data_IF_538445258680
#
_entry.id   IF_538445258680
#
_cell.length_a   1.000
_cell.length_b   1.000
_cell.length_c   1.000
_cell.angle_alpha   90.00
_cell.angle_beta   90.00
_cell.angle_gamma   90.00
#
_symmetry.space_group_name_H-M   'P 1'
#
loop_
_entity.id
_entity.type
_entity.pdbx_description
1 polymer ?
#
# COMPACT_ATOMS: atom_id res chain seq x y z
N UNK A 1 -14.74 -11.94 -5.91
CA UNK A 1 -14.05 -12.03 -7.03
C UNK A 1 -12.51 -12.79 -6.84
N UNK A 2 -12.77 -13.39 -7.86
CA UNK A 2 -10.67 -14.01 -7.37
C UNK A 2 -9.46 -12.98 -8.30
N UNK A 3 -8.98 -12.50 -7.41
CA UNK A 3 -7.60 -11.57 -8.57
C UNK A 3 -7.04 -13.10 -9.03
N UNK A 4 -6.57 -12.98 -10.36
CA UNK A 4 -5.51 -13.48 -10.76
C UNK A 4 -4.16 -13.14 -10.75
N UNK A 5 -3.75 -11.78 -10.46
CA UNK A 5 -2.47 -10.84 -10.31
C UNK A 5 -2.44 -10.42 -9.41
N UNK A 6 -1.33 -9.69 -8.99
CA UNK A 6 -0.88 -9.01 -8.11
C UNK A 6 -1.47 -7.13 -8.39
N UNK A 7 -1.96 -6.84 -9.61
CA UNK A 7 -2.45 -5.68 -10.54
C UNK A 7 -3.83 -5.75 -10.72
N UNK A 8 -4.41 -7.26 -10.25
CA UNK A 8 -5.69 -7.10 -10.30
C UNK A 8 -6.09 -6.69 -9.21
N UNK A 9 -5.54 -7.15 -8.22
CA UNK A 9 -5.59 -7.46 -6.58
C UNK A 9 -5.65 -5.76 -6.14
N UNK A 10 -4.69 -4.78 -6.80
CA UNK A 10 -4.08 -3.61 -6.91
C UNK A 10 -5.58 -2.78 -7.43
N UNK A 11 -5.95 -3.23 -8.73
CA UNK A 11 -7.02 -2.12 -9.44
C UNK A 11 -8.18 -2.66 -8.41
N UNK A 12 -8.28 -3.77 -8.04
CA UNK A 12 -9.59 -3.78 -6.74
C UNK A 12 -9.59 -3.06 -5.51
N UNK A 13 -8.58 -3.00 -4.65
CA UNK A 13 -8.02 -2.15 -4.13
C UNK A 13 -8.47 -0.80 -3.95
N UNK A 14 -8.02 -0.19 -5.21
CA UNK A 14 -8.47 0.99 -5.44
C UNK A 14 -9.91 1.74 -5.94
N UNK A 15 -10.58 0.49 -5.62
CA UNK A 15 -11.95 0.92 -6.17
C UNK A 15 -12.56 0.90 -4.66
N UNK A 16 -11.96 0.42 -3.78
CA UNK A 16 -12.16 0.53 -2.39
C UNK A 16 -11.91 2.24 -2.06
N UNK A 17 -13.28 2.09 -0.55
CA UNK A 17 -12.91 3.62 0.04
C UNK A 17 -12.66 2.63 1.65
N UNK A 18 -11.77 3.65 2.69
CA UNK A 18 -11.50 3.56 3.81
C UNK A 18 -12.96 3.98 4.16
N UNK A 19 -13.15 3.64 5.59
CA UNK A 19 -14.23 3.70 6.22
C UNK A 19 -13.87 2.93 7.93
N UNK A 20 -14.13 4.15 8.56
CA UNK A 20 -13.49 3.54 9.98
C UNK A 20 -15.02 2.04 10.78
N UNK A 21 -15.05 1.52 11.22
CA UNK A 21 -15.74 0.71 12.01
C UNK A 21 -16.75 1.38 12.53
N UNK A 22 -16.02 2.41 13.55
CA UNK A 22 -17.29 3.06 14.11
C UNK A 22 -18.55 3.89 13.04
N UNK A 23 -17.47 4.56 12.04
CA UNK A 23 -18.56 5.14 11.10
C UNK A 23 -19.68 4.39 10.04
N UNK A 24 -19.14 3.05 10.28
CA UNK A 24 -19.90 1.81 9.15
C UNK A 24 -21.00 0.83 10.28
N UNK A 25 -20.61 0.99 11.46
CA UNK A 25 -21.58 -0.22 12.56
C UNK A 25 -21.35 0.74 13.47
N UNK A 26 -20.46 1.41 14.29
CA UNK A 26 -21.19 1.92 15.21
C UNK A 26 -20.41 1.27 16.59
N UNK A 27 -19.45 0.56 16.13
CA UNK A 27 -18.17 -0.09 16.40
C UNK A 27 -17.39 0.32 16.52
N UNK A 28 -16.34 0.30 17.92
CA UNK A 28 -14.70 0.56 17.62
C UNK A 28 -13.80 -0.07 16.92
N UNK A 29 -14.16 -1.85 17.23
CA UNK A 29 -13.57 -2.64 16.27
C UNK A 29 -14.09 -3.70 15.49
N UNK A 30 -14.61 -4.37 14.26
CA UNK A 30 -15.24 -5.08 13.69
C UNK A 30 -15.07 -5.62 12.35
N UNK A 31 -14.05 -6.45 12.71
CA UNK A 31 -13.09 -7.77 11.57
C UNK A 31 -14.05 -8.31 10.71
N UNK A 32 -13.93 -7.40 9.25
CA UNK A 32 -15.47 -7.73 8.00
C UNK A 32 -14.52 -9.05 7.63
N UNK A 33 -15.76 -10.13 7.29
CA UNK A 33 -15.57 -11.50 6.47
C UNK A 33 -14.79 -11.10 5.44
N UNK A 34 -14.00 -11.45 4.35
CA UNK A 34 -13.34 -11.11 3.27
C UNK A 34 -14.23 -10.49 2.13
N UNK A 35 -15.19 -11.22 2.31
CA UNK A 35 -16.62 -11.66 1.07
C UNK A 35 -17.32 -10.27 1.66
N UNK A 36 -17.61 -9.80 3.06
CA UNK A 36 -18.53 -8.52 2.77
C UNK A 36 -17.84 -7.17 2.78
N UNK A 37 -16.31 -6.91 2.90
CA UNK A 37 -15.57 -6.53 1.85
C UNK A 37 -15.19 -6.35 0.83
N UNK A 38 -15.73 -7.71 0.27
CA UNK A 38 -15.87 -7.67 -1.32
C UNK A 38 -16.90 -6.98 -2.22
N UNK A 39 -17.90 -7.36 -0.84
CA UNK A 39 -19.32 -6.66 -1.69
C UNK A 39 -19.33 -5.66 -1.52
N UNK A 40 -19.25 -4.84 0.07
CA UNK A 40 -19.58 -3.51 0.19
C UNK A 40 -17.90 -2.12 -0.03
N UNK A 41 -16.95 -3.10 -0.43
CA UNK A 41 -15.91 -2.19 -1.03
C UNK A 41 -15.58 -0.84 -0.13
N UNK A 42 -15.98 -0.98 1.42
CA UNK A 42 -15.86 -0.27 2.27
C UNK A 42 -15.29 -1.00 3.64
N UNK A 43 -14.25 -0.52 3.76
CA UNK A 43 -13.81 -1.38 5.69
C UNK A 43 -12.85 -0.08 5.91
N UNK A 44 -11.93 -0.92 7.02
CA UNK A 44 -10.64 0.12 7.78
C UNK A 44 -9.06 -0.80 7.24
N UNK A 45 -8.98 -0.77 8.03
CA UNK A 45 -7.14 -1.23 7.67
C UNK A 45 -7.35 -2.54 7.76
N UNK A 46 -7.65 -3.32 8.62
CA UNK A 46 -7.63 -4.97 9.20
C UNK A 46 -8.41 -5.75 7.49
N UNK A 47 -9.91 -4.84 7.39
CA UNK A 47 -10.44 -5.71 6.08
C UNK A 47 -10.00 -5.50 5.03
N UNK A 48 -9.59 -4.47 4.86
CA UNK A 48 -8.56 -4.32 3.70
C UNK A 48 -7.04 -5.44 3.63
N UNK A 49 -6.58 -5.27 4.32
CA UNK A 49 -5.80 -6.31 4.84
C UNK A 49 -6.08 -7.91 4.73
N UNK A 50 -7.26 -8.35 5.61
CA UNK A 50 -7.87 -9.82 5.74
C UNK A 50 -8.10 -10.00 3.80
N UNK A 51 -8.78 -8.98 3.56
CA UNK A 51 -9.40 -8.97 2.16
C UNK A 51 -7.99 -9.49 1.20
N UNK A 52 -7.17 -8.93 1.14
CA UNK A 52 -5.73 -8.50 0.24
C UNK A 52 -4.87 -10.28 0.79
N UNK A 53 -4.77 -10.43 2.10
CA UNK A 53 -4.05 -11.82 2.55
C UNK A 53 -4.87 -13.13 1.82
N UNK A 54 -6.03 -12.98 1.74
CA UNK A 54 -7.16 -13.90 1.14
C UNK A 54 -6.85 -14.25 -0.34
N UNK A 55 -6.60 -13.10 -0.95
CA UNK A 55 -6.25 -13.06 -2.70
C UNK A 55 -4.64 -13.55 -2.93
N UNK A 56 -4.20 -13.50 -2.01
CA UNK A 56 -2.46 -13.48 -1.77
C UNK A 56 -2.63 -15.60 -1.71
N UNK A 57 -3.01 -15.74 -1.34
CA UNK A 57 -2.88 -17.55 -0.86
C UNK A 57 -3.70 -17.80 -1.65
N UNK A 58 -4.78 -17.35 -2.23
CA UNK A 58 -5.61 -17.91 -3.76
C UNK A 58 -5.10 -17.73 -4.74
N UNK A 59 -3.80 -17.29 -4.99
CA UNK A 59 -2.77 -16.76 -6.04
C UNK A 59 -1.57 -17.87 -5.48
N UNK A 60 -1.23 -18.45 -4.52
CA UNK A 60 -0.62 -19.34 -4.35
C UNK A 60 0.60 -18.87 -3.52
N UNK A 61 0.40 -17.28 -2.80
CA UNK A 61 1.90 -17.04 -2.37
C UNK A 61 1.88 -17.34 -0.60
N UNK A 62 3.36 -17.46 -0.84
CA UNK A 62 3.33 -18.00 0.77
C UNK A 62 2.78 -16.13 1.62
N UNK A 63 2.25 -16.04 3.01
CA UNK A 63 1.58 -14.56 3.07
C UNK A 63 0.82 -14.62 4.55
N UNK A 64 1.44 -13.57 4.94
CA UNK A 64 1.05 -13.00 6.36
C UNK A 64 0.04 -11.76 6.42
N UNK A 65 -0.80 -11.95 6.95
CA UNK A 65 -1.54 -10.80 7.73
C UNK A 65 -0.47 -9.97 9.24
N UNK A 66 -0.82 -9.21 9.27
CA UNK A 66 0.13 -8.47 10.18
C UNK A 66 -0.73 -7.18 10.36
N UNK A 67 -0.78 -7.19 12.16
CA UNK A 67 -0.94 -6.40 13.34
C UNK A 67 -0.15 -5.90 13.48
N UNK A 68 0.10 -4.55 14.30
CA UNK A 68 1.10 -3.83 14.39
C UNK A 68 1.42 -1.82 14.29
N UNK A 69 2.34 -1.18 14.78
CA UNK A 69 2.35 -0.26 14.43
C UNK A 69 3.14 0.24 13.02
N UNK A 70 3.03 1.78 12.79
CA UNK A 70 3.91 1.95 11.55
C UNK A 70 4.79 4.03 12.22
N UNK A 71 6.15 3.59 11.75
CA UNK A 71 6.61 4.65 11.96
C UNK A 71 6.51 5.70 13.93
N UNK A 72 6.19 6.65 14.49
CA UNK A 72 6.11 6.88 15.41
C UNK A 72 4.42 6.83 16.21
N UNK A 73 3.70 6.70 14.79
CA UNK A 73 2.01 6.84 15.03
C UNK A 73 1.56 5.26 16.01
N UNK A 74 1.17 5.58 17.64
CA UNK A 74 0.35 4.60 18.09
C UNK A 74 -0.92 4.39 17.78
N UNK A 75 -1.06 4.71 16.56
CA UNK A 75 -2.49 4.38 16.08
C UNK A 75 -1.95 2.69 15.70
N UNK A 76 -2.90 1.87 15.98
CA UNK A 76 -2.97 0.37 15.42
C UNK A 76 -2.88 0.58 13.78
N UNK A 77 -2.09 -0.61 13.22
CA UNK A 77 -2.61 -0.95 11.50
C UNK A 77 -2.06 -1.78 11.20
N UNK A 78 -3.09 -2.50 9.81
CA UNK A 78 -2.70 -3.51 9.66
C UNK A 78 -2.67 -3.87 8.42
N UNK A 79 -1.56 -4.83 7.58
CA UNK A 79 -0.62 -5.07 6.72
C UNK A 79 -0.70 -6.07 6.41
N UNK A 80 -0.06 -6.40 4.85
CA UNK A 80 0.34 -7.89 4.39
C UNK A 80 1.64 -8.11 4.15
N UNK A 81 2.53 -9.15 4.19
CA UNK A 81 3.57 -9.37 3.97
C UNK A 81 3.23 -10.99 2.72
N UNK A 82 4.64 -11.11 1.85
CA UNK A 82 4.41 -12.35 1.20
C UNK A 82 5.84 -12.53 0.33
N UNK A 83 5.69 -13.40 -0.02
CA UNK A 83 7.32 -13.96 -0.58
C UNK A 83 6.84 -14.30 -2.30
N UNK A 84 8.08 -14.16 -2.83
CA UNK A 84 7.95 -13.80 -4.25
C UNK A 84 9.25 -14.14 -4.90
N UNK A 85 9.58 -15.09 -6.03
CA UNK A 85 10.95 -14.99 -6.17
C UNK A 85 12.10 -15.10 -5.41
N UNK A 86 11.36 -15.99 -3.70
CA UNK A 86 12.60 -16.11 -2.68
C UNK A 86 12.83 -14.71 -2.22
N UNK A 87 11.90 -13.45 -2.37
CA UNK A 87 12.07 -12.17 -1.72
C UNK A 87 10.60 -11.92 -0.68
N UNK A 88 11.09 -11.04 0.30
CA UNK A 88 9.99 -10.82 0.95
C UNK A 88 9.51 -9.26 0.45
N UNK A 89 8.43 -9.58 0.74
CA UNK A 89 7.44 -8.25 -0.10
C UNK A 89 6.50 -7.43 1.53
N UNK A 90 5.90 -6.05 1.57
CA UNK A 90 5.36 -6.05 2.05
C UNK A 90 4.10 -5.33 1.53
N UNK A 91 3.42 -5.51 1.13
CA UNK A 91 1.74 -4.74 0.34
C UNK A 91 1.01 -4.06 1.52
N UNK A 92 0.79 -2.73 1.03
CA UNK A 92 0.02 -1.90 2.55
C UNK A 92 -0.96 -1.60 1.45
N UNK A 93 -2.62 -2.31 1.95
CA UNK A 93 -3.77 -2.69 0.93
C UNK A 93 -4.13 -1.84 0.99
N UNK A 94 -4.17 -0.11 2.00
CA UNK A 94 -5.19 0.83 2.26
C UNK A 94 -4.84 1.89 1.50
N UNK A 95 -3.15 2.03 1.08
CA UNK A 95 -2.48 3.29 0.20
C UNK A 95 -3.03 3.02 -0.70
N UNK A 96 -3.37 4.65 -1.13
CA UNK A 96 -4.12 4.66 -2.80
C UNK A 96 -3.48 4.70 -3.83
N UNK A 97 -1.57 4.96 -2.95
CA UNK A 97 -0.49 5.17 -4.35
C UNK A 97 0.31 3.73 -3.87
N UNK A 98 -0.26 2.58 -3.91
CA UNK A 98 0.24 1.09 -4.17
C UNK A 98 0.63 1.35 -5.29
N UNK A 99 2.22 1.70 -6.04
CA UNK A 99 2.62 1.49 -7.01
C UNK A 99 2.75 0.02 -6.94
N UNK A 100 3.36 -0.60 -8.17
CA UNK A 100 3.69 -1.86 -8.82
C UNK A 100 4.23 -2.54 -7.70
N UNK A 101 5.54 -1.35 -7.06
CA UNK A 101 6.39 -1.80 -6.31
C UNK A 101 5.93 -1.95 -4.49
N UNK A 102 5.77 -2.48 -3.94
CA UNK A 102 5.74 -2.94 -2.83
C UNK A 102 6.41 -1.85 -1.97
N UNK A 103 6.37 -0.85 -1.14
CA UNK A 103 7.43 0.05 -0.67
C UNK A 103 8.11 -0.72 0.42
N UNK A 104 9.68 -1.04 -0.68
CA UNK A 104 10.64 -1.85 0.52
C UNK A 104 11.19 -0.67 1.45
N UNK A 105 11.31 -0.03 0.81
CA UNK A 105 12.06 1.39 2.37
C UNK A 105 10.87 1.65 3.14
N UNK A 106 9.81 1.52 3.58
CA UNK A 106 8.64 1.79 4.32
C UNK A 106 8.74 0.83 5.15
N UNK A 107 8.90 0.03 4.61
CA UNK A 107 8.79 -1.59 5.70
C UNK A 107 9.79 -1.61 6.57
N UNK A 108 10.76 -0.42 6.73
CA UNK A 108 11.33 -0.60 8.03
C UNK A 108 10.82 0.41 8.78
N UNK A 109 10.00 1.21 8.52
CA UNK A 109 8.99 2.03 10.07
C UNK A 109 7.93 1.21 10.14
N UNK A 110 7.71 -0.21 9.83
CA UNK A 110 6.40 -1.06 10.35
C UNK A 110 6.78 -1.96 11.37
N UNK A 111 6.62 -2.15 12.08
CA UNK A 111 6.56 -2.61 13.73
C UNK A 111 5.16 -3.50 13.80
N UNK A 112 5.74 -4.94 13.82
CA UNK A 112 4.97 -5.48 13.98
C UNK A 112 4.93 -6.23 15.37
N UNK A 113 3.28 -6.44 15.69
CA UNK A 113 3.24 -6.95 16.91
C UNK A 113 2.84 -8.35 17.07
N UNK A 114 1.43 -8.91 16.09
CA UNK A 114 1.24 -10.01 15.37
C UNK A 114 1.05 -10.10 14.48
N UNK A 115 1.18 -11.39 14.01
CA UNK A 115 0.90 -12.24 12.15
C UNK A 115 0.20 -13.49 12.68
N UNK A 116 -0.47 -13.71 11.28
CA UNK A 116 -1.08 -14.72 11.27
C UNK A 116 -0.70 -15.13 9.40
N UNK A 117 0.13 -16.51 9.78
CA UNK A 117 0.17 -17.56 8.77
C UNK A 117 -1.56 -18.64 8.32
N UNK A 118 -1.82 -18.80 7.11
CA UNK A 118 -2.62 -20.44 6.67
C UNK A 118 -1.68 -21.65 6.07
N UNK A 119 -1.94 -22.49 6.84
CA UNK A 119 -1.27 -23.76 6.55
C UNK A 119 -1.77 -24.53 5.59
N UNK A 120 -3.58 -24.16 4.83
CA UNK A 120 -4.48 -24.79 4.38
C UNK A 120 -5.57 -25.61 5.05
N UNK A 121 -5.12 -25.30 6.44
CA UNK A 121 -5.97 -25.95 7.17
C UNK A 121 -6.65 -24.67 8.29
N UNK A 122 -5.65 -24.20 8.98
CA UNK A 122 -6.12 -23.24 10.00
C UNK A 122 -5.08 -22.54 10.21
N UNK A 123 -5.36 -20.81 10.80
CA UNK A 123 -4.66 -19.97 11.03
C UNK A 123 -3.53 -19.91 12.12
N UNK A 124 -2.25 -19.75 12.00
CA UNK A 124 -1.13 -19.77 13.13
C UNK A 124 -0.72 -18.73 13.80
N UNK A 125 -1.19 -18.07 14.52
CA UNK A 125 -0.94 -16.72 15.66
C UNK A 125 0.58 -16.52 15.88
N UNK A 126 1.36 -14.89 15.48
CA UNK A 126 2.84 -15.23 15.84
C UNK A 126 2.59 -13.87 16.85
N UNK A 127 3.33 -13.64 18.00
CA UNK A 127 3.11 -12.19 18.68
C UNK A 127 4.45 -11.93 18.26
N UNK A 128 5.06 -10.84 18.28
CA UNK A 128 6.86 -10.37 17.55
C UNK A 128 6.56 -9.62 19.17
N UNK A 129 7.92 -9.23 19.46
CA UNK A 129 8.43 -8.54 20.52
C UNK A 129 9.15 -7.37 19.33
N UNK A 130 8.43 -6.28 20.01
CA UNK A 130 9.49 -4.79 19.00
C UNK A 130 10.27 -5.17 18.14
N UNK A 131 10.39 -6.27 16.97
CA UNK A 131 11.17 -5.83 15.95
C UNK A 131 10.45 -5.67 14.47
N UNK A 132 11.11 -4.95 14.41
CA UNK A 132 10.93 -3.85 13.12
C UNK A 132 11.12 -5.21 12.11
N UNK A 133 10.04 -4.98 10.75
CA UNK A 133 10.39 -5.86 9.51
C UNK A 133 11.94 -5.35 8.93
N UNK A 134 12.41 -6.78 9.39
CA UNK A 134 14.02 -6.79 8.91
C UNK A 134 14.02 -7.55 7.48
N UNK A 135 14.50 -6.46 6.40
CA UNK A 135 14.44 -7.40 5.32
C UNK A 135 15.52 -8.45 5.18
N UNK A 136 15.76 -9.62 5.04
CA UNK A 136 17.12 -10.07 4.26
C UNK A 136 18.37 -9.23 4.51
N UNK A 137 19.34 -10.02 4.89
CA UNK A 137 20.87 -9.39 4.91
C UNK A 137 21.25 -8.76 3.03
N UNK A 138 20.94 -9.53 2.54
CA UNK A 138 21.05 -9.33 0.95
C UNK A 138 20.17 -8.39 0.35
N UNK A 139 19.22 -7.92 0.86
CA UNK A 139 18.26 -6.93 0.42
C UNK A 139 18.35 -5.15 0.99
N UNK A 140 18.96 -5.57 1.86
CA UNK A 140 19.57 -3.80 2.67
C UNK A 140 19.90 -2.74 1.44
N UNK A 141 21.19 -3.33 1.03
CA UNK A 141 22.30 -2.81 0.08
C UNK A 141 20.56 -2.00 -1.37
N UNK A 142 20.32 -3.42 -1.36
CA UNK A 142 19.63 -3.23 -3.25
C UNK A 142 18.41 -1.57 -2.26
N UNK A 143 17.84 -1.79 -0.85
CA UNK A 143 16.64 -0.68 0.08
C UNK A 143 17.68 0.37 -0.18
N UNK A 144 19.32 0.60 0.18
CA UNK A 144 19.52 1.94 0.45
C UNK A 144 19.91 2.29 -0.95
N UNK A 145 20.24 1.69 -2.14
CA UNK A 145 20.77 1.93 -3.58
C UNK A 145 19.09 2.91 -4.00
N UNK A 146 17.58 1.84 -4.05
CA UNK A 146 16.65 2.21 -4.38
C UNK A 146 16.32 4.05 -3.35
N UNK A 147 16.50 3.63 -2.04
CA UNK A 147 16.25 5.10 -1.33
C UNK A 147 17.02 6.14 -2.01
N UNK A 148 18.66 5.68 -2.53
CA UNK A 148 19.22 7.11 -3.23
C UNK A 148 18.82 7.49 -4.30
N UNK A 149 18.03 6.56 -5.38
CA UNK A 149 17.66 6.80 -6.36
C UNK A 149 16.10 7.54 -6.49
N UNK A 150 15.69 7.43 -5.64
CA UNK A 150 14.54 7.81 -5.44
C UNK A 150 14.23 9.23 -4.75
N UNK A 151 15.24 9.42 -3.97
CA UNK A 151 15.69 10.56 -3.41
C UNK A 151 16.12 12.00 -4.70
N UNK A 152 17.29 11.53 -5.27
CA UNK A 152 17.98 11.98 -6.53
C UNK A 152 16.54 12.23 -7.63
N UNK A 153 15.70 11.44 -7.77
CA UNK A 153 14.50 11.72 -8.85
C UNK A 153 13.48 12.79 -8.17
N UNK A 154 13.15 12.36 -6.93
CA UNK A 154 12.29 13.85 -6.64
C UNK A 154 12.74 14.64 -6.37
N UNK A 155 14.42 15.22 -6.40
CA UNK A 155 15.17 16.72 -6.23
C UNK A 155 15.10 16.89 -8.03
N UNK A 156 15.61 15.97 -8.72
CA UNK A 156 15.19 16.11 -10.06
C UNK A 156 13.94 16.73 -10.59
N UNK A 157 12.83 16.08 -10.20
CA UNK A 157 11.18 16.40 -10.79
C UNK A 157 11.02 18.23 -9.96
N UNK A 158 11.37 17.89 -8.74
CA UNK A 158 10.97 19.25 -7.78
C UNK A 158 12.30 20.54 -8.60
N UNK A 159 13.23 20.50 -8.84
CA UNK A 159 14.26 21.33 -9.32
C UNK A 159 14.10 21.99 -10.68
N UNK A 160 13.62 20.67 -11.49
CA UNK A 160 14.14 20.24 -13.22
C UNK A 160 12.81 20.28 -13.41
N UNK A 161 11.88 19.70 -14.11
CA UNK A 161 10.83 19.26 -14.21
C UNK A 161 9.18 19.76 -13.65
N UNK A 162 9.38 19.95 -12.19
CA UNK A 162 7.96 20.87 -11.95
C UNK A 162 8.04 22.20 -12.45
N UNK A 163 9.23 22.80 -12.83
CA UNK A 163 9.42 24.30 -13.01
C UNK A 163 9.05 24.75 -14.48
N UNK A 164 9.64 23.87 -15.76
CA UNK A 164 9.65 23.76 -16.94
C UNK A 164 7.73 23.16 -17.24
N UNK A 165 7.33 22.50 -16.31
CA UNK A 165 5.79 22.07 -16.54
C UNK A 165 5.12 23.15 -16.32
N UNK A 166 5.08 23.70 -15.34
CA UNK A 166 4.66 24.83 -14.45
C UNK A 166 5.00 26.27 -15.86
N UNK A 167 6.17 26.72 -16.72
CA UNK A 167 6.21 27.38 -17.53
C UNK A 167 5.10 26.88 -18.51
N UNK A 168 5.33 25.70 -19.24
CA UNK A 168 4.42 25.38 -20.27
C UNK A 168 3.23 25.41 -20.34
N UNK A 169 2.55 25.44 -19.18
CA UNK A 169 0.97 25.50 -18.80
C UNK A 169 0.80 26.88 -18.42
N UNK A 170 1.83 27.61 -18.07
CA UNK A 170 1.81 29.32 -18.30
C UNK A 170 1.58 29.81 -19.78
N UNK A 171 2.57 29.20 -20.08
CA UNK A 171 2.97 29.60 -21.93
C UNK A 171 1.26 29.35 -22.65
N UNK A 172 0.84 27.87 -22.05
CA UNK A 172 -0.59 27.59 -22.64
C UNK A 172 -1.33 28.61 -22.61
N UNK A 173 -1.51 28.90 -21.39
CA UNK A 173 -2.75 29.65 -20.95
C UNK A 173 -2.47 31.39 -21.54
N UNK A 174 -1.43 31.44 -22.09
CA UNK A 174 -1.10 32.83 -22.25
C UNK A 174 -1.62 33.07 -23.37
N UNK A 175 -1.47 32.00 -24.50
CA UNK A 175 -1.33 32.13 -25.63
C UNK A 175 -3.20 31.53 -26.06
N UNK A 176 -3.85 30.49 -25.48
CA UNK A 176 -5.32 30.50 -24.98
C UNK A 176 -5.90 31.83 -24.83
N UNK A 177 -5.37 32.71 -24.26
CA UNK A 177 -6.12 34.22 -23.93
C UNK A 177 -6.04 35.13 -25.05
N UNK A 178 -4.64 35.35 -25.48
CA UNK A 178 -4.29 35.79 -26.84
C UNK A 178 -5.20 35.97 -28.07
N UNK A 179 -5.72 34.46 -28.58
CA UNK A 179 -6.55 33.99 -29.46
C UNK A 179 -8.12 33.94 -28.99
N UNK A 180 -8.55 34.13 -27.48
CA UNK A 180 -9.76 34.36 -27.31
C UNK A 180 -10.29 35.96 -27.39
N UNK A 181 -9.52 37.34 -27.72
CA UNK A 181 -9.71 38.36 -27.64
C UNK A 181 -9.28 38.96 -28.94
N UNK A 182 -9.01 38.15 -30.06
CA UNK A 182 -8.48 38.17 -31.65
C UNK A 182 -10.15 37.73 -32.53
N UNK A 183 -11.00 37.17 -31.30
CA UNK A 183 -12.26 36.62 -32.36
C UNK A 183 -12.88 37.70 -32.70
N UNK A 184 -13.69 38.39 -33.65
CA UNK A 184 -14.77 39.20 -34.15
C UNK A 184 -16.10 39.06 -33.40
#
# INVERSE_FOLDING_TARGET
MKCNSLEDLRVFLRKCRYVSDEEQFGKKEYWMPPQDFERSRKGDCEDFSLYAWRQLLDMGYKARFVGGTVGDSPAGHAWVTFQKDGKHYLLEPQHRYIGLKTPRLDALRYKPNISAEWDGKQAHFFVHQERNFVPSATQIPLLVLEWAFYRVRVVLFVAYLLPVRLCRLAYRRFFQRKNRDQRP
#
